data_IF_183135663857
#
_entry.id   IF_183135663857
#
_cell.length_a   1.000
_cell.length_b   1.000
_cell.length_c   1.000
_cell.angle_alpha   90.00
_cell.angle_beta   90.00
_cell.angle_gamma   90.00
#
_symmetry.space_group_name_H-M   'P 1'
#
loop_
_entity.id
_entity.type
_entity.pdbx_description
1 polymer ?
#
# COMPACT_ATOMS: atom_id res chain seq x y z
N UNK A 1 -35.57 -31.18 -2.41
CA UNK A 1 -35.00 -32.25 -1.59
C UNK A 1 -33.46 -32.29 -1.42
N UNK A 2 -32.78 -31.63 -0.70
CA UNK A 2 -32.85 -31.32 0.58
C UNK A 2 -33.32 -29.71 1.31
N UNK A 3 -34.03 -30.41 2.57
CA UNK A 3 -34.19 -29.08 3.48
C UNK A 3 -33.20 -29.08 4.27
N UNK A 4 -33.03 -27.72 4.89
CA UNK A 4 -33.40 -28.07 6.57
C UNK A 4 -32.34 -26.72 7.19
N UNK A 5 -33.23 -25.20 6.56
CA UNK A 5 -33.18 -24.50 8.04
C UNK A 5 -32.05 -24.28 9.00
N UNK A 6 -31.35 -23.11 8.68
CA UNK A 6 -30.86 -22.91 9.59
C UNK A 6 -30.77 -21.02 10.12
N UNK A 7 -32.11 -20.76 9.88
CA UNK A 7 -32.90 -19.71 10.70
C UNK A 7 -32.77 -20.19 12.03
N UNK A 8 -31.71 -19.09 12.86
CA UNK A 8 -31.93 -19.19 13.94
C UNK A 8 -31.07 -17.71 14.37
N UNK A 9 -31.96 -16.74 14.68
CA UNK A 9 -31.61 -15.41 15.08
C UNK A 9 -30.38 -15.19 15.84
N UNK A 10 -29.29 -14.51 15.85
CA UNK A 10 -28.63 -14.01 16.75
C UNK A 10 -28.09 -12.76 16.79
N UNK A 11 -27.78 -11.88 17.65
CA UNK A 11 -28.18 -10.48 17.64
C UNK A 11 -27.76 -9.57 16.91
N UNK A 12 -28.05 -8.64 16.62
CA UNK A 12 -27.90 -7.34 15.77
C UNK A 12 -26.87 -6.83 16.29
N UNK A 13 -25.03 -7.08 16.63
CA UNK A 13 -24.67 -6.34 17.09
C UNK A 13 -23.79 -5.42 15.69
N UNK A 14 -23.89 -3.93 15.88
CA UNK A 14 -23.68 -3.16 14.67
C UNK A 14 -22.36 -3.27 14.25
N UNK A 15 -22.28 -3.99 12.92
CA UNK A 15 -21.48 -4.21 11.93
C UNK A 15 -20.29 -3.53 12.09
N UNK A 16 -19.47 -3.44 12.20
CA UNK A 16 -17.96 -1.88 12.21
C UNK A 16 -17.34 -1.73 10.41
N UNK A 17 -18.30 -2.46 9.69
CA UNK A 17 -17.55 -2.05 8.31
C UNK A 17 -18.67 -0.63 8.03
N UNK A 18 -19.47 -0.10 9.02
CA UNK A 18 -20.34 1.24 7.97
C UNK A 18 -19.55 2.30 7.86
N UNK A 19 -18.06 2.33 8.13
CA UNK A 19 -17.61 3.52 8.43
C UNK A 19 -16.14 3.59 7.44
N UNK A 20 -15.92 2.96 6.82
CA UNK A 20 -14.50 2.15 6.07
C UNK A 20 -14.61 3.11 4.54
N UNK A 21 -15.51 3.14 3.99
CA UNK A 21 -15.00 4.40 2.90
C UNK A 21 -14.41 3.84 1.45
N UNK A 22 -14.91 2.67 1.66
CA UNK A 22 -14.51 1.05 0.84
C UNK A 22 -16.01 1.54 -0.47
N UNK A 23 -15.57 1.52 -1.96
CA UNK A 23 -16.79 0.99 -2.89
C UNK A 23 -17.48 0.05 -2.85
N UNK A 24 -17.68 -0.93 -2.02
CA UNK A 24 -18.31 -1.52 -1.52
C UNK A 24 -19.56 -1.06 -1.08
N UNK A 25 -20.45 -1.01 -2.54
CA UNK A 25 -22.16 -0.75 -2.49
C UNK A 25 -22.10 -2.08 -2.66
N UNK A 26 -21.93 -3.27 -3.40
CA UNK A 26 -22.32 -4.37 -3.69
C UNK A 26 -21.93 -5.51 -2.75
N UNK A 27 -21.12 -5.69 -2.05
CA UNK A 27 -20.25 -6.61 -0.90
C UNK A 27 -21.63 -6.54 0.33
N UNK A 28 -22.83 -6.50 0.05
CA UNK A 28 -23.46 -6.22 1.36
C UNK A 28 -24.36 -7.44 1.83
N UNK A 29 -24.07 -8.57 0.96
CA UNK A 29 -24.62 -10.02 0.94
C UNK A 29 -23.91 -10.94 1.20
N UNK A 30 -22.19 -11.38 0.66
CA UNK A 30 -21.73 -12.32 0.70
C UNK A 30 -20.24 -11.61 1.77
N UNK A 31 -19.95 -12.83 2.57
CA UNK A 31 -18.77 -12.08 3.28
C UNK A 31 -17.30 -12.89 2.52
N UNK A 32 -16.55 -12.32 1.94
CA UNK A 32 -15.83 -12.56 1.32
C UNK A 32 -14.65 -14.18 1.49
N UNK A 33 -14.49 -14.81 0.78
CA UNK A 33 -13.64 -15.85 1.29
C UNK A 33 -11.80 -15.54 1.68
N UNK A 34 -11.50 -14.28 0.60
CA UNK A 34 -10.42 -13.84 0.75
C UNK A 34 -10.50 -12.19 0.12
N UNK A 35 -9.69 -12.01 1.03
CA UNK A 35 -9.12 -10.19 1.05
C UNK A 35 -7.44 -9.83 0.16
N UNK A 36 -7.88 -9.28 -0.94
CA UNK A 36 -6.19 -8.89 -1.40
C UNK A 36 -6.17 -7.36 -1.03
N UNK A 37 -5.22 -6.60 -0.31
CA UNK A 37 -5.32 -5.58 0.45
C UNK A 37 -3.71 -5.42 0.27
N UNK A 38 -3.11 -3.75 0.38
CA UNK A 38 -2.05 -3.27 0.71
C UNK A 38 -1.41 -3.68 1.84
N UNK A 39 -0.32 -4.87 2.54
CA UNK A 39 0.18 -4.75 3.25
C UNK A 39 1.58 -4.59 3.21
N UNK A 40 2.56 -4.11 3.60
CA UNK A 40 4.18 -4.20 3.59
C UNK A 40 4.57 -3.67 4.80
N UNK A 41 5.96 -3.74 4.81
CA UNK A 41 6.66 -2.88 6.44
C UNK A 41 6.49 -1.61 7.07
N UNK A 42 6.07 -1.12 5.74
CA UNK A 42 5.72 0.57 6.56
C UNK A 42 4.11 0.37 7.21
N UNK A 43 3.62 0.12 6.14
CA UNK A 43 2.35 0.23 6.99
C UNK A 43 1.75 -1.43 8.00
N UNK A 44 2.24 -2.23 8.13
CA UNK A 44 2.30 -3.58 9.12
C UNK A 44 2.18 -3.06 10.40
N UNK A 45 2.59 -2.17 10.66
CA UNK A 45 2.78 -1.87 12.22
C UNK A 45 1.64 -0.90 12.65
N UNK A 46 1.37 -0.13 12.14
CA UNK A 46 -0.01 1.00 12.13
C UNK A 46 -1.17 -0.14 13.20
N UNK A 47 -1.69 0.72 14.08
CA UNK A 47 -2.44 0.43 14.70
C UNK A 47 -4.02 -0.56 13.99
N UNK A 48 -4.50 1.02 13.50
CA UNK A 48 -5.37 0.81 12.38
C UNK A 48 -5.24 -1.18 11.41
N UNK A 49 -4.25 -0.86 10.86
CA UNK A 49 -3.75 -1.76 10.40
C UNK A 49 -3.72 -3.05 10.91
N UNK A 50 -3.21 -3.47 12.10
CA UNK A 50 -3.05 -4.57 12.78
C UNK A 50 -4.78 -5.04 13.11
N UNK A 51 -5.64 -4.06 13.65
CA UNK A 51 -6.56 -4.27 13.90
C UNK A 51 -7.83 -4.46 13.03
N UNK A 52 -7.43 -4.20 11.75
CA UNK A 52 -8.22 -4.34 10.26
C UNK A 52 -7.90 -6.07 10.21
N UNK A 53 -6.32 -6.53 9.90
CA UNK A 53 -5.63 -7.91 10.44
C UNK A 53 -6.45 -8.97 10.82
N UNK A 54 -6.11 -8.12 12.32
CA UNK A 54 -6.96 -9.38 13.72
C UNK A 54 -8.64 -9.74 13.85
N UNK A 55 -9.48 -8.40 13.05
CA UNK A 55 -10.79 -8.09 12.59
C UNK A 55 -11.02 -9.75 11.16
N UNK A 56 -10.36 -9.75 10.35
CA UNK A 56 -10.48 -10.30 8.95
C UNK A 56 -9.90 -11.98 9.78
N UNK A 57 -8.60 -11.77 10.16
CA UNK A 57 -8.33 -13.43 10.72
C UNK A 57 -9.33 -14.11 11.20
N UNK A 58 -10.20 -13.53 12.49
CA UNK A 58 -11.23 -13.76 13.22
C UNK A 58 -12.34 -14.00 12.68
N UNK A 59 -12.51 -13.48 11.48
CA UNK A 59 -13.86 -13.68 10.54
C UNK A 59 -13.80 -15.28 9.27
N UNK A 60 -12.55 -15.51 9.47
CA UNK A 60 -12.28 -17.06 8.76
C UNK A 60 -11.58 -16.26 7.47
N UNK A 61 -11.48 -14.73 7.06
CA UNK A 61 -11.19 -14.50 5.59
C UNK A 61 -9.62 -14.60 5.55
N UNK A 62 -9.20 -15.28 4.39
CA UNK A 62 -7.82 -15.66 4.23
C UNK A 62 -7.24 -14.33 3.45
N UNK A 63 -6.21 -13.93 3.77
CA UNK A 63 -5.60 -12.60 3.91
C UNK A 63 -4.77 -12.37 2.70
N UNK A 64 -4.67 -11.98 1.57
CA UNK A 64 -3.43 -11.68 0.47
C UNK A 64 -2.75 -10.00 0.57
N UNK A 65 -1.97 -10.50 1.03
CA UNK A 65 -0.67 -8.80 1.02
C UNK A 65 -0.28 -8.71 -0.88
N UNK A 66 -0.62 -7.90 -0.78
CA UNK A 66 -0.32 -6.51 -2.04
C UNK A 66 0.87 -5.71 -1.78
N UNK A 67 1.82 -5.12 -2.89
CA UNK A 67 2.19 -4.13 -2.80
C UNK A 67 3.48 -4.39 -1.74
N UNK A 68 3.94 -5.18 -1.56
CA UNK A 68 4.45 -5.87 0.04
C UNK A 68 6.13 -5.11 -0.13
N UNK A 69 6.72 -4.48 -1.21
CA UNK A 69 7.85 -3.68 -1.45
C UNK A 69 7.65 -2.64 -1.20
N UNK A 70 6.58 -1.99 -0.44
CA UNK A 70 6.41 -0.58 0.09
C UNK A 70 7.21 0.13 -0.73
N UNK A 71 7.05 0.57 -2.06
CA UNK A 71 8.01 1.30 -3.13
C UNK A 71 7.21 2.44 -3.30
N UNK A 72 8.17 3.51 -3.64
CA UNK A 72 7.09 4.71 -3.31
C UNK A 72 7.12 5.14 -4.73
N UNK A 73 7.02 7.15 -4.43
CA UNK A 73 7.00 8.08 -5.75
C UNK A 73 8.26 8.79 -6.19
N UNK A 74 8.87 8.71 -4.75
CA UNK A 74 10.13 9.48 -5.13
C UNK A 74 11.05 8.42 -4.68
N UNK A 75 12.12 8.41 -5.42
CA UNK A 75 13.46 7.69 -4.81
C UNK A 75 14.20 8.87 -4.07
N UNK A 76 14.13 8.44 -2.99
CA UNK A 76 15.24 9.40 -2.02
C UNK A 76 16.18 8.51 -1.80
N UNK A 77 17.64 8.87 -2.08
CA UNK A 77 18.38 8.14 -1.34
C UNK A 77 18.76 8.34 0.30
N UNK A 78 18.63 7.08 1.16
CA UNK A 78 19.04 7.61 3.17
C UNK A 78 19.90 6.36 2.79
N UNK A 79 20.63 6.80 4.41
CA UNK A 79 21.60 6.14 4.95
C UNK A 79 21.31 4.68 5.12
N UNK A 80 19.96 4.83 5.70
CA UNK A 80 19.15 3.16 5.97
C UNK A 80 19.14 2.07 4.92
N UNK A 81 18.56 3.09 3.93
CA UNK A 81 19.06 1.86 2.67
C UNK A 81 20.20 1.46 2.37
N UNK A 82 20.93 2.23 2.48
CA UNK A 82 22.64 1.38 2.04
C UNK A 82 22.91 0.78 3.36
N UNK A 83 22.76 1.37 4.44
CA UNK A 83 22.68 0.20 5.85
C UNK A 83 22.14 -0.85 5.62
N UNK A 84 20.75 -1.52 4.88
CA UNK A 84 20.00 -2.48 4.73
C UNK A 84 20.39 -3.29 3.82
N UNK A 85 20.68 -2.52 2.63
CA UNK A 85 21.38 -3.69 1.52
C UNK A 85 22.96 -4.34 1.69
N UNK A 86 23.49 -3.86 2.65
CA UNK A 86 24.73 -3.81 3.36
C UNK A 86 24.69 -5.23 4.08
N UNK A 87 23.70 -5.23 5.23
CA UNK A 87 23.41 -5.81 5.63
C UNK A 87 23.01 -6.85 5.54
N UNK A 88 21.73 -6.81 5.12
CA UNK A 88 20.71 -8.05 4.14
C UNK A 88 22.01 -9.14 3.27
N UNK A 89 22.84 -8.35 2.54
CA UNK A 89 23.49 -8.75 1.94
C UNK A 89 24.60 -9.97 2.33
N UNK A 90 24.99 -9.38 3.48
CA UNK A 90 25.69 -10.49 4.28
C UNK A 90 25.47 -11.40 5.28
N UNK A 91 24.21 -11.61 5.51
CA UNK A 91 23.02 -12.42 5.73
C UNK A 91 22.45 -13.25 4.22
N UNK A 92 22.87 -12.91 3.27
CA UNK A 92 22.53 -14.14 1.93
C UNK A 92 21.45 -13.37 1.48
N UNK A 93 20.71 -12.69 1.69
CA UNK A 93 19.65 -12.22 1.08
C UNK A 93 19.12 -10.65 0.71
N UNK A 94 18.52 -10.41 0.10
CA UNK A 94 18.64 -9.01 -1.18
C UNK A 94 17.39 -8.29 -0.02
N UNK A 95 17.29 -6.65 -0.27
CA UNK A 95 16.23 -5.93 0.80
C UNK A 95 14.81 -6.25 0.09
N UNK A 96 15.04 -6.74 -1.18
CA UNK A 96 13.67 -7.60 -1.78
C UNK A 96 13.10 -8.70 -0.95
N UNK A 97 13.91 -9.49 -0.56
CA UNK A 97 13.68 -10.61 0.41
C UNK A 97 13.21 -10.26 1.58
N UNK A 98 13.80 -9.79 2.34
CA UNK A 98 13.85 -8.84 3.63
C UNK A 98 12.32 -8.58 3.96
N UNK A 99 12.02 -7.24 2.44
CA UNK A 99 10.40 -6.76 2.55
C UNK A 99 9.19 -7.92 3.04
N UNK A 100 9.79 -9.37 1.77
CA UNK A 100 8.95 -9.90 1.94
C UNK A 100 8.92 -10.93 2.71
N UNK A 101 10.17 -11.00 3.58
CA UNK A 101 9.93 -12.08 4.99
C UNK A 101 9.61 -11.42 6.23
N UNK A 102 9.76 -10.17 5.95
CA UNK A 102 9.00 -9.42 7.20
C UNK A 102 7.72 -9.27 7.15
N UNK A 103 6.65 -9.27 5.88
CA UNK A 103 5.39 -9.18 5.91
C UNK A 103 4.95 -11.03 6.09
N UNK A 104 5.84 -12.03 5.39
CA UNK A 104 5.30 -13.50 5.89
C UNK A 104 6.05 -13.65 7.46
N UNK A 105 5.99 -13.06 8.46
CA UNK A 105 6.38 -12.90 9.71
C UNK A 105 5.25 -12.90 10.45
N UNK A 106 3.68 -12.31 9.63
CA UNK A 106 2.77 -12.16 10.23
C UNK A 106 2.63 -13.94 9.64
N UNK A 107 1.71 -14.43 10.64
CA UNK A 107 1.13 -15.63 10.17
C UNK A 107 0.07 -15.80 9.38
N UNK A 108 -1.04 -14.40 9.92
CA UNK A 108 -2.24 -14.29 9.33
C UNK A 108 -2.22 -13.99 8.03
N UNK A 109 -1.26 -13.90 7.16
CA UNK A 109 -1.19 -13.26 5.78
C UNK A 109 -1.17 -14.73 5.42
N UNK A 110 -2.13 -15.23 4.56
CA UNK A 110 -1.57 -16.52 3.69
C UNK A 110 -1.05 -16.46 2.48
N UNK A 111 -1.14 -15.84 2.19
CA UNK A 111 -0.33 -15.54 0.48
C UNK A 111 0.07 -13.99 0.28
N UNK A 112 1.30 -14.01 -0.77
CA UNK A 112 1.77 -12.49 -1.17
C UNK A 112 1.52 -12.52 -2.44
N UNK A 113 0.60 -11.21 -2.94
CA UNK A 113 0.90 -10.94 -4.25
C UNK A 113 1.76 -10.37 -4.72
N UNK A 114 3.09 -10.56 -5.24
CA UNK A 114 4.59 -10.26 -6.03
C UNK A 114 4.23 -10.22 -7.27
N UNK A 115 4.71 -9.01 -8.24
CA UNK A 115 5.40 -9.08 -9.03
C UNK A 115 6.48 -9.97 -9.63
N UNK A 116 6.61 -10.66 -10.95
CA UNK A 116 8.01 -11.19 -11.12
C UNK A 116 8.15 -11.06 -12.18
N UNK A 117 8.36 -10.06 -13.38
CA UNK A 117 8.83 -9.57 -14.35
C UNK A 117 9.79 -10.85 -15.08
N UNK A 118 10.56 -11.35 -14.31
CA UNK A 118 12.26 -11.91 -14.34
C UNK A 118 12.13 -13.07 -13.84
N UNK A 119 13.25 -14.23 -14.11
CA UNK A 119 13.18 -15.26 -13.97
C UNK A 119 14.34 -15.14 -11.98
N UNK A 120 15.28 -13.86 -12.25
CA UNK A 120 15.60 -13.62 -11.02
C UNK A 120 14.77 -13.24 -9.92
N UNK A 121 13.79 -12.41 -10.08
CA UNK A 121 12.70 -12.08 -9.33
C UNK A 121 12.12 -13.39 -8.78
N UNK A 122 12.06 -14.32 -9.56
CA UNK A 122 11.04 -15.12 -9.38
C UNK A 122 11.78 -16.28 -8.37
N UNK A 123 12.91 -16.15 -8.69
CA UNK A 123 13.84 -16.98 -7.86
C UNK A 123 14.11 -16.87 -6.60
N UNK A 124 14.32 -15.58 -6.37
CA UNK A 124 14.47 -14.45 -4.97
C UNK A 124 13.13 -14.49 -4.24
N UNK A 125 12.38 -14.25 -5.01
CA UNK A 125 11.02 -14.28 -4.00
C UNK A 125 10.29 -15.59 -3.66
N UNK A 126 10.82 -16.82 -4.06
CA UNK A 126 10.51 -18.57 -4.10
C UNK A 126 11.54 -18.88 -2.82
N UNK A 127 12.53 -17.77 -2.91
CA UNK A 127 13.47 -18.09 -1.50
C UNK A 127 13.06 -17.51 -0.67
N UNK A 128 12.66 -16.71 -0.77
CA UNK A 128 12.01 -16.19 0.76
C UNK A 128 10.66 -16.95 1.55
N UNK A 129 10.13 -17.34 0.24
CA UNK A 129 8.63 -18.37 0.55
C UNK A 129 8.89 -19.64 1.75
N UNK A 130 10.39 -19.74 0.96
CA UNK A 130 10.71 -20.93 1.38
C UNK A 130 11.40 -21.41 2.45
N UNK A 131 13.12 -20.22 2.65
CA UNK A 131 14.22 -20.12 3.49
C UNK A 131 13.72 -19.84 5.10
N UNK A 132 14.12 -20.51 5.71
CA UNK A 132 14.33 -20.49 7.05
C UNK A 132 14.77 -19.13 7.49
N UNK A 133 15.51 -18.45 6.69
CA UNK A 133 15.93 -17.33 7.41
C UNK A 133 15.27 -16.59 7.88
N UNK A 134 15.37 -15.83 9.31
CA UNK A 134 14.31 -15.19 9.88
C UNK A 134 14.99 -13.84 9.98
N UNK A 135 14.20 -12.82 9.84
CA UNK A 135 14.66 -10.89 10.40
C UNK A 135 14.89 -11.27 11.90
N UNK A 136 16.14 -10.69 12.09
CA UNK A 136 16.41 -10.38 13.78
C UNK A 136 15.67 -9.13 14.34
N UNK A 137 15.56 -8.87 15.38
CA UNK A 137 15.17 -7.73 15.98
C UNK A 137 15.41 -6.31 15.41
N UNK A 138 16.92 -6.06 15.05
CA UNK A 138 18.08 -5.73 14.87
C UNK A 138 17.40 -5.04 12.88
N UNK A 139 17.17 -6.60 12.19
CA UNK A 139 16.52 -6.25 11.26
C UNK A 139 15.62 -5.92 10.42
N UNK A 140 14.13 -5.61 11.66
CA UNK A 140 12.92 -5.02 11.91
C UNK A 140 13.37 -3.58 12.36
N UNK A 141 14.34 -3.11 13.13
CA UNK A 141 14.87 -1.56 13.12
C UNK A 141 15.27 -1.24 12.73
N UNK A 142 15.99 -1.69 11.61
CA UNK A 142 16.14 -1.25 10.29
C UNK A 142 15.34 -0.61 9.22
N UNK A 143 14.43 -2.04 9.60
CA UNK A 143 13.24 -1.91 8.06
C UNK A 143 12.46 -0.42 8.94
N UNK A 144 12.11 -0.33 9.60
CA UNK A 144 11.19 0.72 10.70
C UNK A 144 11.98 2.08 10.58
N UNK A 145 13.67 2.08 10.70
CA UNK A 145 14.52 2.95 10.21
C UNK A 145 14.12 4.01 8.92
N UNK A 146 14.28 2.84 8.12
CA UNK A 146 14.28 3.07 6.30
C UNK A 146 12.44 3.91 6.56
N UNK A 147 11.66 3.30 6.71
CA UNK A 147 10.26 3.61 6.82
C UNK A 147 10.59 5.00 7.49
N UNK A 148 10.77 5.42 8.44
CA UNK A 148 10.51 6.67 8.68
C UNK A 148 11.66 7.83 8.00
N UNK A 149 13.28 7.52 7.56
CA UNK A 149 13.82 8.30 6.67
C UNK A 149 12.93 8.76 5.59
N UNK A 150 12.54 7.60 4.88
CA UNK A 150 12.06 7.77 3.53
C UNK A 150 10.43 7.86 3.22
N UNK A 151 9.66 8.38 4.67
CA UNK A 151 8.43 8.30 4.93
C UNK A 151 7.34 9.38 3.69
N UNK A 152 8.39 10.50 3.55
CA UNK A 152 7.77 10.99 2.27
C UNK A 152 7.82 10.76 1.14
N UNK A 153 8.35 9.33 0.54
CA UNK A 153 8.38 8.82 -0.53
C UNK A 153 7.12 8.24 -0.67
N UNK A 154 6.29 7.38 0.44
CA UNK A 154 5.47 6.28 0.19
C UNK A 154 3.87 6.54 0.36
N UNK A 155 3.36 6.83 -0.57
CA UNK A 155 1.84 7.12 -0.53
C UNK A 155 1.02 5.86 0.00
N UNK A 156 0.41 5.93 1.22
CA UNK A 156 0.03 4.97 2.13
C UNK A 156 -1.76 4.99 1.43
N UNK A 157 -1.90 5.42 -0.16
CA UNK A 157 -3.01 5.27 -0.06
C UNK A 157 -4.62 5.51 0.74
N UNK A 158 -4.45 6.46 2.08
CA UNK A 158 -5.06 7.34 2.54
C UNK A 158 -6.23 8.38 2.02
N UNK A 159 -6.29 8.92 0.84
CA UNK A 159 -6.57 9.67 -0.13
C UNK A 159 -7.59 10.75 0.47
N UNK A 160 -8.77 9.86 1.43
CA UNK A 160 -9.81 10.31 2.27
C UNK A 160 -9.29 11.84 3.06
N UNK A 161 -8.09 11.66 3.36
CA UNK A 161 -7.36 12.41 4.40
C UNK A 161 -6.90 13.57 3.94
N UNK A 162 -6.39 13.86 2.39
CA UNK A 162 -5.65 14.70 1.62
C UNK A 162 -6.77 15.35 0.51
N UNK A 163 -7.42 14.64 0.56
CA UNK A 163 -8.46 14.66 -1.14
C UNK A 163 -9.51 16.00 -0.23
N UNK A 164 -10.23 15.63 0.98
CA UNK A 164 -11.01 16.02 1.89
C UNK A 164 -10.78 17.28 2.90
N UNK A 165 -9.19 17.75 2.78
CA UNK A 165 -8.75 18.93 3.19
C UNK A 165 -8.58 20.03 2.65
N UNK A 166 -9.06 19.51 0.84
CA UNK A 166 -8.97 20.96 0.15
C UNK A 166 -10.24 21.44 -0.11
N UNK A 167 -10.51 22.88 -0.66
CA UNK A 167 -12.28 23.41 -0.87
C UNK A 167 -12.38 22.54 -1.87
N UNK A 168 -11.77 21.85 -2.82
CA UNK A 168 -12.64 21.09 -4.12
C UNK A 168 -12.17 19.62 -3.79
N UNK A 169 -12.82 18.92 -4.20
CA UNK A 169 -12.55 17.39 -3.94
C UNK A 169 -11.50 17.13 -4.71
N UNK A 170 -10.61 16.68 -5.21
CA UNK A 170 -9.04 16.07 -5.73
C UNK A 170 -8.61 15.25 -5.87
N UNK A 171 -8.37 14.71 -6.84
CA UNK A 171 -8.20 13.21 -7.27
C UNK A 171 -6.47 12.76 -6.68
N UNK A 172 -5.89 13.82 -5.60
CA UNK A 172 -4.68 13.43 -5.13
C UNK A 172 -4.10 12.22 -5.60
N UNK A 173 -5.28 10.85 -4.97
CA UNK A 173 -4.72 9.24 -5.27
C UNK A 173 -4.67 8.63 -6.75
N UNK A 174 -5.08 9.38 -7.15
CA UNK A 174 -5.29 9.05 -8.87
C UNK A 174 -3.96 9.50 -9.74
N UNK A 175 -3.49 10.62 -9.05
CA UNK A 175 -2.33 11.43 -9.64
C UNK A 175 -1.13 11.06 -9.35
N UNK A 176 -1.33 10.30 -7.49
CA UNK A 176 -0.05 9.87 -7.26
C UNK A 176 0.07 8.38 -7.73
N UNK A 177 -1.46 7.39 -8.34
CA UNK A 177 -0.68 6.50 -8.86
C UNK A 177 -0.25 6.50 -10.50
N UNK A 178 -0.76 7.20 -11.11
CA UNK A 178 -0.15 7.69 -12.50
C UNK A 178 1.46 7.96 -12.27
N UNK A 179 1.66 8.62 -11.27
CA UNK A 179 2.81 8.67 -11.17
C UNK A 179 3.88 7.59 -10.64
N UNK A 180 3.26 6.52 -10.01
CA UNK A 180 4.15 4.89 -9.66
C UNK A 180 3.98 4.45 -11.02
N UNK A 181 3.57 4.68 -12.10
CA UNK A 181 3.30 3.60 -13.24
C UNK A 181 4.65 4.40 -13.64
N UNK A 182 4.80 5.74 -13.85
CA UNK A 182 5.65 6.12 -14.61
C UNK A 182 6.91 6.00 -14.33
N UNK A 183 7.14 6.33 -12.39
CA UNK A 183 8.82 6.02 -11.64
C UNK A 183 8.66 4.35 -11.24
N UNK A 184 7.58 3.74 -10.67
CA UNK A 184 8.19 2.63 -10.18
C UNK A 184 8.29 1.68 -11.34
N UNK A 185 7.34 1.73 -12.02
CA UNK A 185 6.82 0.24 -13.54
C UNK A 185 7.52 0.88 -14.47
N UNK A 186 8.17 2.40 -14.71
CA UNK A 186 9.02 2.95 -16.21
C UNK A 186 7.81 2.99 -17.15
N UNK A 187 6.63 2.37 -16.75
CA UNK A 187 5.37 2.82 -17.96
C UNK A 187 4.75 3.56 -18.01
N UNK A 188 5.74 5.16 -19.04
CA UNK A 188 5.06 6.23 -18.88
C UNK A 188 3.72 6.17 -20.05
N UNK A 189 3.63 5.17 -20.52
CA UNK A 189 2.58 4.86 -21.57
C UNK A 189 1.14 4.68 -20.71
N UNK A 190 1.01 3.95 -19.37
CA UNK A 190 -0.20 3.81 -18.60
C UNK A 190 0.10 4.98 -17.82
N UNK A 191 0.75 5.50 -17.31
CA UNK A 191 1.16 6.30 -16.91
C UNK A 191 0.27 7.64 -17.27
N UNK A 192 0.70 8.05 -18.49
CA UNK A 192 -0.17 9.19 -19.56
C UNK A 192 -1.59 8.83 -19.89
N UNK A 193 -1.60 7.21 -19.74
CA UNK A 193 -3.37 7.56 -20.38
C UNK A 193 -4.31 7.55 -18.95
N UNK A 194 -3.31 6.91 -18.12
CA UNK A 194 -4.40 7.40 -16.57
C UNK A 194 -4.59 8.69 -16.22
N UNK A 195 -3.53 9.21 -16.75
CA UNK A 195 -3.28 10.85 -16.12
C UNK A 195 -4.22 11.45 -16.88
N UNK A 196 -4.26 10.60 -18.26
CA UNK A 196 -5.75 11.73 -19.23
C UNK A 196 -6.96 11.63 -19.07
N UNK A 197 -7.16 10.55 -18.32
CA UNK A 197 -8.83 10.16 -17.69
C UNK A 197 -9.13 11.04 -17.06
N UNK A 198 -8.40 11.83 -16.42
CA UNK A 198 -8.72 12.66 -15.46
C UNK A 198 -9.13 14.30 -16.32
N UNK A 199 -10.20 14.75 -15.80
CA UNK A 199 -10.69 15.84 -16.40
C UNK A 199 -10.06 16.75 -16.51
N UNK A 200 -9.81 17.76 -18.05
CA UNK A 200 -9.17 18.91 -18.44
C UNK A 200 -8.92 20.10 -17.36
N UNK A 201 -10.37 20.27 -16.80
CA UNK A 201 -10.32 21.41 -15.96
C UNK A 201 -9.80 20.91 -14.85
N UNK A 202 -9.77 19.57 -14.09
CA UNK A 202 -8.93 18.90 -13.01
C UNK A 202 -7.38 19.16 -12.90
N UNK A 203 -7.59 18.99 -13.86
CA UNK A 203 -5.84 18.99 -14.38
C UNK A 203 -5.27 20.30 -14.13
N UNK A 204 -5.81 21.03 -15.07
CA UNK A 204 -5.96 22.91 -15.10
C UNK A 204 -5.60 23.23 -13.37
N UNK A 205 -6.83 22.54 -12.39
CA UNK A 205 -6.58 23.29 -10.92
C UNK A 205 -5.00 22.63 -10.21
N UNK A 206 -4.37 21.13 -10.50
CA UNK A 206 -3.60 21.21 -9.78
C UNK A 206 -1.99 21.94 -10.08
N UNK A 207 -2.26 22.99 -11.15
CA UNK A 207 -1.12 24.19 -10.95
C UNK A 207 -1.50 25.31 -9.85
N UNK A 208 -2.17 25.31 -10.02
CA UNK A 208 -2.93 26.51 -9.16
C UNK A 208 -3.47 26.32 -7.52
N UNK A 209 -4.30 25.36 -7.26
CA UNK A 209 -4.49 24.95 -6.46
C UNK A 209 -3.23 25.21 -5.21
N UNK A 210 -3.62 25.41 -3.57
CA UNK A 210 -2.98 25.54 -2.53
C UNK A 210 -3.11 23.82 -1.90
N UNK A 211 -1.44 22.87 -1.72
CA UNK A 211 -1.78 22.05 -0.80
C UNK A 211 -1.57 21.98 0.43
N UNK A 212 -1.29 23.11 1.03
CA UNK A 212 -0.65 22.76 2.13
C UNK A 212 -1.37 22.40 2.92
N UNK A 213 -2.70 22.63 3.55
CA UNK A 213 -3.92 21.64 4.12
C UNK A 213 -3.51 20.21 4.16
N UNK A 214 -3.66 19.73 2.56
CA UNK A 214 -3.53 18.37 2.11
C UNK A 214 -2.01 17.75 2.66
N UNK A 215 -0.79 18.94 2.52
CA UNK A 215 0.21 18.52 2.79
C UNK A 215 0.16 17.99 4.55
N UNK A 216 -0.47 18.74 5.49
CA UNK A 216 -0.55 18.82 6.57
C UNK A 216 -1.26 17.63 7.21
N UNK A 217 -2.52 17.13 6.45
CA UNK A 217 -3.01 16.01 6.76
C UNK A 217 -2.45 14.59 6.37
N UNK A 218 -1.26 14.44 5.52
CA UNK A 218 -0.91 13.06 5.03
C UNK A 218 -0.04 12.78 6.34
N UNK A 219 -0.21 11.63 6.82
CA UNK A 219 0.72 11.02 8.01
C UNK A 219 1.91 10.34 7.04
N UNK A 220 2.08 10.56 6.16
CA UNK A 220 3.19 9.92 5.50
C UNK A 220 3.92 11.62 5.51
N UNK A 221 3.78 12.37 5.30
CA UNK A 221 4.17 13.83 5.05
C UNK A 221 4.90 14.01 3.65
N UNK A 222 3.89 13.75 2.52
CA UNK A 222 4.29 13.74 1.30
C UNK A 222 4.06 15.28 0.63
N UNK A 223 5.15 15.84 0.08
CA UNK A 223 4.96 16.85 -1.00
C UNK A 223 4.22 16.83 -1.97
N UNK A 224 2.91 16.96 -1.41
CA UNK A 224 1.52 16.76 -2.52
C UNK A 224 1.51 17.64 -3.98
N UNK A 225 1.85 19.46 -3.04
CA UNK A 225 1.44 20.31 -4.05
C UNK A 225 2.98 20.40 -5.52
N UNK A 226 4.15 19.62 -5.00
CA UNK A 226 5.30 19.39 -5.62
C UNK A 226 5.11 17.91 -6.66
N UNK A 227 4.27 17.36 -5.78
CA UNK A 227 4.09 16.02 -7.05
C UNK A 227 3.05 16.13 -7.76
N UNK A 228 2.10 16.79 -7.08
CA UNK A 228 0.82 17.19 -8.73
C UNK A 228 1.62 18.21 -9.87
N UNK A 229 2.25 19.18 -9.57
CA UNK A 229 3.23 19.82 -10.29
C UNK A 229 4.12 19.00 -11.78
N UNK A 230 4.55 18.10 -10.89
CA UNK A 230 5.67 17.52 -11.38
C UNK A 230 4.64 16.30 -12.19
N UNK A 231 3.56 15.66 -12.09
CA UNK A 231 2.34 14.87 -12.79
C UNK A 231 2.28 15.91 -13.98
N UNK A 232 1.73 17.05 -13.71
CA UNK A 232 1.98 17.53 -14.87
C UNK A 232 2.69 18.13 -15.94
N UNK A 233 3.57 18.23 -15.29
CA UNK A 233 5.31 18.05 -16.30
C UNK A 233 5.94 16.75 -17.34
N UNK A 234 5.21 15.94 -16.57
CA UNK A 234 6.07 15.06 -16.56
C UNK A 234 4.72 13.89 -17.43
N UNK A 235 3.29 13.79 -17.41
CA UNK A 235 2.29 13.10 -18.15
C UNK A 235 1.29 13.89 -18.87
N UNK A 236 1.31 15.43 -18.74
CA UNK A 236 0.41 16.47 -19.52
C UNK A 236 0.65 15.72 -21.21
#
# INVERSE_FOLDING_TARGET
MYNADYRKRLPAEPHPFRKAGCSAKHALHERPLFLLFTYNYRLMHEPRMKAAVEACYRAGIGLTAMKTQGGGQIRSDSEAEIEMAGRFLKKGFSDHQAKLMAVWKDKRIASICSQMPNLTILAVNGAAAVDQIRLSRADHNLLARYDCETRSDYCAGCDRLCSEALPIDMPIGDVMRSLMYARSYQDLGLARMTFNELPARTRAELARLDFDEAEKSCPRNLPIGRLMREALELLA
#
